data_IF_187141507796
#
_entry.id   IF_187141507796
#
_cell.length_a   1.000
_cell.length_b   1.000
_cell.length_c   1.000
_cell.angle_alpha   90.00
_cell.angle_beta   90.00
_cell.angle_gamma   90.00
#
_symmetry.space_group_name_H-M   'P 1'
#
loop_
_entity.id
_entity.type
_entity.pdbx_description
1 polymer ?
#
# COMPACT_ATOMS: atom_id res chain seq x y z
N UNK A 1 10.28 -19.17 -0.34
CA UNK A 1 10.22 -18.59 0.35
C UNK A 1 10.53 -17.51 0.48
N UNK A 2 10.25 -16.33 -0.23
CA UNK A 2 10.70 -15.58 -0.10
C UNK A 2 9.99 -14.77 0.80
N UNK A 3 11.28 -14.07 1.50
CA UNK A 3 10.87 -13.26 2.47
C UNK A 3 10.43 -11.64 2.05
N UNK A 4 10.43 -11.68 1.38
CA UNK A 4 10.45 -10.13 0.27
C UNK A 4 8.87 -9.93 -0.09
N UNK A 5 7.91 -11.06 0.42
CA UNK A 5 6.45 -10.91 0.41
C UNK A 5 6.18 -10.58 2.12
N UNK A 6 6.70 -11.08 2.48
CA UNK A 6 6.45 -10.92 4.03
C UNK A 6 7.07 -9.27 4.90
N UNK A 7 7.93 -8.60 4.21
CA UNK A 7 8.39 -7.34 4.67
C UNK A 7 7.28 -6.20 4.81
N UNK A 8 7.73 -5.10 5.77
CA UNK A 8 7.08 -4.75 5.77
C UNK A 8 7.07 -3.23 5.41
N UNK A 9 6.08 -2.39 4.81
CA UNK A 9 6.66 -0.73 4.38
C UNK A 9 5.57 0.16 4.86
N UNK A 10 7.00 0.74 5.40
CA UNK A 10 6.34 2.05 6.22
C UNK A 10 6.10 3.10 5.15
N UNK A 11 5.38 4.36 5.81
CA UNK A 11 4.81 5.37 4.70
C UNK A 11 6.55 6.51 4.18
N UNK A 12 7.51 6.40 4.94
CA UNK A 12 8.66 6.75 4.38
C UNK A 12 9.27 5.96 3.01
N UNK A 13 8.74 4.63 3.22
CA UNK A 13 9.59 3.47 2.42
C UNK A 13 8.40 3.50 0.95
N UNK A 14 7.25 4.43 0.81
CA UNK A 14 6.57 4.33 -0.06
C UNK A 14 6.83 4.81 -1.24
N UNK A 15 7.85 5.87 -1.16
CA UNK A 15 8.64 6.64 -2.39
C UNK A 15 9.30 5.80 -2.74
N UNK A 16 10.56 5.02 -2.17
CA UNK A 16 11.56 4.88 -2.67
C UNK A 16 11.30 3.12 -3.36
N UNK A 17 10.77 3.04 -2.43
CA UNK A 17 10.20 1.24 -2.86
C UNK A 17 9.07 1.09 -3.53
N UNK A 18 7.86 1.56 -3.63
CA UNK A 18 7.36 1.35 -4.42
C UNK A 18 7.07 2.62 -5.56
N UNK A 19 7.70 3.41 -5.38
CA UNK A 19 7.44 4.52 -6.27
C UNK A 19 6.21 5.66 -6.31
N UNK A 20 5.71 5.46 -4.86
CA UNK A 20 4.30 5.93 -4.58
C UNK A 20 4.46 7.76 -4.26
N UNK A 21 4.06 8.92 -4.80
CA UNK A 21 4.34 9.86 -4.15
C UNK A 21 3.13 10.77 -3.11
N UNK A 22 2.61 9.65 -2.95
CA UNK A 22 1.32 10.15 -2.25
C UNK A 22 1.33 10.69 -1.31
N UNK A 23 1.00 11.70 -0.41
CA UNK A 23 1.60 12.65 0.97
C UNK A 23 0.58 11.40 1.72
N UNK A 24 0.66 11.69 3.09
CA UNK A 24 0.74 11.24 3.99
C UNK A 24 -1.34 11.26 4.20
N UNK A 25 -1.52 12.38 3.99
CA UNK A 25 -2.57 12.81 3.98
C UNK A 25 -3.72 12.52 2.70
N UNK A 26 -3.07 12.20 1.69
CA UNK A 26 -3.73 11.47 1.01
C UNK A 26 -4.28 9.76 0.76
N UNK A 27 -3.09 8.88 1.74
CA UNK A 27 -3.45 8.06 1.72
C UNK A 27 -4.10 7.70 2.79
N UNK A 28 -4.46 8.74 3.77
CA UNK A 28 -5.33 8.56 5.14
C UNK A 28 -6.70 9.13 4.45
N UNK A 29 -6.90 9.52 3.36
CA UNK A 29 -8.35 9.42 3.03
C UNK A 29 -8.31 8.29 1.83
N UNK A 30 -7.67 7.71 1.41
CA UNK A 30 -8.02 6.78 0.50
C UNK A 30 -8.15 5.37 1.68
N UNK A 31 -7.46 5.29 2.44
CA UNK A 31 -7.59 4.07 3.79
C UNK A 31 -9.21 4.26 4.17
N UNK A 32 -9.84 5.81 4.63
CA UNK A 32 -10.82 6.16 5.17
C UNK A 32 -11.72 5.53 3.60
N UNK A 33 -11.76 5.37 2.60
CA UNK A 33 -12.56 5.25 1.83
C UNK A 33 -12.53 3.66 1.10
N UNK A 34 -11.75 3.48 1.72
CA UNK A 34 -11.78 1.50 1.28
C UNK A 34 -10.89 1.38 0.21
N UNK A 35 -10.14 2.39 -0.33
CA UNK A 35 -9.40 2.54 -1.78
C UNK A 35 -7.87 2.04 -1.45
N UNK A 36 -6.98 1.77 -0.40
CA UNK A 36 -6.46 1.41 0.48
C UNK A 36 -6.28 0.76 1.43
N UNK A 37 -5.33 -0.43 1.21
CA UNK A 37 -4.70 -1.41 1.73
C UNK A 37 -4.75 -0.96 3.37
N UNK A 38 -5.33 -1.11 4.40
CA UNK A 38 -5.22 -1.05 5.64
C UNK A 38 -3.81 -1.18 6.57
N UNK A 39 -3.45 0.21 6.76
CA UNK A 39 -2.20 0.29 8.28
C UNK A 39 -2.57 -1.24 9.23
N UNK A 40 -1.45 -1.08 9.79
CA UNK A 40 -1.55 -1.78 11.34
C UNK A 40 -0.34 -1.51 11.91
N UNK A 41 -0.52 -1.12 13.40
CA UNK A 41 0.90 -0.48 14.25
C UNK A 41 1.85 -2.09 14.28
N UNK A 42 3.03 -1.35 14.34
CA UNK A 42 4.23 -2.47 14.12
C UNK A 42 4.01 -2.77 15.60
N UNK A 43 4.06 -2.57 16.28
CA UNK A 43 3.65 -3.26 18.06
C UNK A 43 2.78 -2.28 18.78
N UNK A 44 2.59 -3.05 19.80
CA UNK A 44 1.58 -2.35 20.61
C UNK A 44 2.09 -0.81 21.50
N UNK A 45 1.07 -0.38 21.53
CA UNK A 45 1.91 1.60 21.85
C UNK A 45 2.25 1.88 21.33
N UNK A 46 2.63 1.71 19.87
CA UNK A 46 3.53 2.45 18.92
C UNK A 46 2.77 3.45 18.74
N UNK A 47 3.38 4.01 17.70
CA UNK A 47 2.80 5.35 17.14
C UNK A 47 3.52 4.91 15.48
N UNK A 48 3.98 3.91 15.21
CA UNK A 48 4.80 3.28 13.80
C UNK A 48 3.48 2.67 13.17
N UNK A 49 3.00 2.57 12.03
CA UNK A 49 2.47 2.34 11.27
C UNK A 49 3.20 1.71 9.62
N UNK A 50 2.46 0.35 9.02
CA UNK A 50 2.73 -0.13 8.32
C UNK A 50 1.92 -0.74 7.45
N UNK A 51 2.53 -1.50 6.31
CA UNK A 51 1.65 -2.38 5.70
C UNK A 51 2.57 -3.40 5.46
N UNK A 52 1.37 -4.32 4.92
CA UNK A 52 2.15 -5.78 4.19
C UNK A 52 2.89 -5.64 2.65
N UNK A 53 4.19 -5.31 2.48
CA UNK A 53 4.48 -5.02 1.03
C UNK A 53 3.66 -5.97 0.18
N UNK A 54 3.42 -7.04 0.59
CA UNK A 54 2.50 -8.02 -0.39
C UNK A 54 1.19 -7.71 -0.73
N UNK A 55 0.48 -7.23 0.14
CA UNK A 55 -0.87 -6.81 0.01
C UNK A 55 -0.72 -5.03 -0.67
N UNK A 56 0.55 -4.64 -0.28
CA UNK A 56 0.77 -3.42 -1.17
C UNK A 56 0.51 -3.58 -2.79
N UNK A 57 1.38 -4.43 -3.43
CA UNK A 57 1.74 -5.24 -4.38
C UNK A 57 0.42 -6.16 -5.24
N UNK A 58 -0.52 -6.62 -4.20
CA UNK A 58 -1.81 -6.92 -5.04
C UNK A 58 -2.44 -5.39 -5.23
N UNK A 59 -2.60 -4.63 -4.33
CA UNK A 59 -3.31 -3.29 -4.47
C UNK A 59 -3.27 -3.12 -5.83
N UNK A 60 -2.12 -2.89 -5.79
CA UNK A 60 -1.46 -2.00 -7.50
C UNK A 60 -1.27 -2.70 -8.34
N UNK A 61 -1.50 -4.09 -8.46
CA UNK A 61 -1.68 -5.19 -9.53
C UNK A 61 -3.24 -5.18 -10.16
N UNK A 62 -4.35 -4.97 -9.35
CA UNK A 62 -5.71 -4.84 -9.39
C UNK A 62 -6.25 -3.95 -10.24
N UNK A 63 -5.14 -2.68 -9.22
CA UNK A 63 -5.84 -1.37 -10.22
C UNK A 63 -4.99 -1.41 -11.63
N UNK A 64 -3.86 -1.89 -11.93
CA UNK A 64 -3.30 -1.91 -13.33
C UNK A 64 -4.36 -3.36 -13.79
N UNK A 65 -4.74 -3.96 -13.93
CA UNK A 65 -5.60 -4.92 -14.20
C UNK A 65 -6.72 -4.24 -14.67
N UNK A 66 -7.07 -3.43 -13.72
CA UNK A 66 -8.86 -2.73 -13.88
C UNK A 66 -8.52 -1.81 -14.77
N UNK A 67 -7.34 -1.16 -15.19
CA UNK A 67 -6.90 -0.07 -16.29
C UNK A 67 -7.13 -0.81 -17.20
N UNK A 68 -6.62 -1.68 -17.23
CA UNK A 68 -6.42 -2.39 -18.91
C UNK A 68 -7.97 -3.02 -18.95
N UNK A 69 -8.99 -3.08 -18.34
CA UNK A 69 -10.59 -3.29 -19.00
C UNK A 69 -11.02 -2.43 -18.94
N UNK A 70 -10.69 -0.93 -18.34
CA UNK A 70 -11.53 0.42 -18.77
C UNK A 70 -10.90 0.73 -19.83
N UNK A 71 -9.46 0.37 -20.44
CA UNK A 71 -9.13 1.15 -21.63
C UNK A 71 -9.74 -0.21 -23.10
N UNK A 72 -10.11 -1.12 -22.40
CA UNK A 72 -10.96 -2.40 -24.07
C UNK A 72 -12.11 -1.31 -24.23
N UNK A 73 -12.94 -0.96 -23.48
CA UNK A 73 -13.43 -0.06 -23.76
C UNK A 73 -13.70 0.87 -24.60
#
# INVERSE_FOLDING_TARGET
MDDTDNRIIRYAQLKPELGIPYSRTHIDRLEAEGKWPRRFKLSEGSSYFGWWRREMVEHFAKLAARRDDGRAG
#
